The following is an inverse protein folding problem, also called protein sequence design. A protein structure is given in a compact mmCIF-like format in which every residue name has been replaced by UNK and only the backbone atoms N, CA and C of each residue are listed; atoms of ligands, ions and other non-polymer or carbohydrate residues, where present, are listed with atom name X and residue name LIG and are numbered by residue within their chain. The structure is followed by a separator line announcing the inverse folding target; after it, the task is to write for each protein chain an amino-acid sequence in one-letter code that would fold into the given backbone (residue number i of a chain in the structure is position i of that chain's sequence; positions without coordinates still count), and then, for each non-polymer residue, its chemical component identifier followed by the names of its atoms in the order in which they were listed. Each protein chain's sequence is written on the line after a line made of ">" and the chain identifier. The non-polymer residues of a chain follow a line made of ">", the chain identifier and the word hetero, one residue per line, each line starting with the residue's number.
data_IF_200863049117
#
_entry.id   IF_200863049117
#
_cell.length_a   1.000
_cell.length_b   1.000
_cell.length_c   1.000
_cell.angle_alpha   90.00
_cell.angle_beta   90.00
_cell.angle_gamma   90.00
#
_symmetry.space_group_name_H-M   'P 1'
#
loop_
_entity.id
_entity.type
_entity.pdbx_description
1 polymer ?
#
# COMPACT_ATOMS: atom_id res chain seq x y z
N UNK A 1 -39.91 -5.96 51.59
CA UNK A 1 -38.54 -6.90 50.55
C UNK A 1 -38.90 -7.04 49.66
N UNK A 2 -39.51 -6.35 48.76
CA UNK A 2 -39.51 -6.70 47.42
C UNK A 2 -38.73 -5.37 46.89
N UNK A 3 -38.62 -4.49 47.35
CA UNK A 3 -37.35 -3.09 46.78
C UNK A 3 -36.03 -3.58 47.07
N UNK A 4 -35.32 -4.47 48.03
CA UNK A 4 -34.42 -4.70 47.83
C UNK A 4 -33.52 -5.84 47.17
N UNK A 5 -34.37 -6.37 46.94
CA UNK A 5 -34.29 -8.10 45.66
C UNK A 5 -34.56 -7.26 44.53
N UNK A 6 -35.19 -6.28 44.43
CA UNK A 6 -35.22 -5.57 43.18
C UNK A 6 -33.49 -4.76 42.89
N UNK A 7 -33.26 -4.64 43.74
CA UNK A 7 -32.05 -3.72 43.97
C UNK A 7 -31.00 -4.39 43.75
N UNK A 8 -30.80 -5.71 44.60
CA UNK A 8 -29.72 -6.49 44.36
C UNK A 8 -29.47 -7.29 43.20
N UNK A 9 -30.62 -7.31 42.61
CA UNK A 9 -31.21 -8.21 41.21
C UNK A 9 -30.54 -7.28 39.99
N UNK A 10 -31.24 -5.84 39.72
CA UNK A 10 -30.19 -4.40 39.11
C UNK A 10 -28.66 -4.26 39.20
N UNK A 11 -28.24 -4.21 40.36
CA UNK A 11 -27.06 -4.45 41.07
C UNK A 11 -26.21 -5.42 40.63
N UNK A 12 -26.85 -6.76 40.55
CA UNK A 12 -25.35 -7.83 39.66
C UNK A 12 -25.79 -7.39 38.11
N UNK A 13 -27.18 -7.67 37.76
CA UNK A 13 -27.15 -7.31 35.91
C UNK A 13 -25.96 -5.95 35.88
N UNK A 14 -26.22 -4.83 36.16
CA UNK A 14 -24.56 -3.94 36.24
C UNK A 14 -23.17 -4.52 36.49
N UNK A 15 -23.20 -4.98 36.92
CA UNK A 15 -21.71 -5.95 37.35
C UNK A 15 -21.41 -6.52 36.26
N UNK A 16 -22.48 -7.62 35.94
CA UNK A 16 -22.42 -8.77 34.61
C UNK A 16 -21.87 -7.79 33.49
N UNK A 17 -22.84 -6.76 33.21
CA UNK A 17 -22.67 -6.17 31.95
C UNK A 17 -21.44 -4.80 32.17
N UNK A 18 -21.15 -4.59 33.15
CA UNK A 18 -19.60 -3.45 32.98
C UNK A 18 -18.54 -4.48 33.07
N UNK A 19 -18.45 -6.19 33.61
CA UNK A 19 -17.62 -7.26 33.95
C UNK A 19 -17.07 -7.88 32.52
N UNK A 20 -18.58 -8.23 31.82
CA UNK A 20 -18.35 -8.96 30.64
C UNK A 20 -17.24 -8.06 29.62
N UNK A 21 -17.20 -7.12 29.60
CA UNK A 21 -16.23 -6.42 28.13
C UNK A 21 -14.61 -6.63 29.10
N UNK A 22 -14.50 -6.79 30.27
CA UNK A 22 -13.59 -6.96 31.07
C UNK A 22 -12.73 -8.59 30.74
N UNK A 23 -13.44 -9.05 30.75
CA UNK A 23 -13.23 -11.15 30.90
C UNK A 23 -11.76 -11.01 29.75
N UNK A 24 -11.34 -10.31 28.54
CA UNK A 24 -10.74 -10.58 27.90
C UNK A 24 -9.55 -9.54 28.24
N UNK A 25 -9.37 -8.98 29.02
CA UNK A 25 -8.00 -7.87 29.50
C UNK A 25 -7.60 -8.88 30.84
N UNK A 26 -8.65 -9.51 31.58
CA UNK A 26 -8.03 -10.12 32.53
C UNK A 26 -7.44 -11.93 31.85
N UNK A 27 -8.42 -12.43 31.05
CA UNK A 27 -7.60 -13.43 30.88
C UNK A 27 -6.29 -13.03 29.97
N UNK A 28 -6.08 -11.90 29.09
CA UNK A 28 -4.41 -11.66 29.16
C UNK A 28 -3.77 -11.38 29.71
N UNK A 29 -4.21 -10.29 30.71
CA UNK A 29 -3.19 -10.43 31.74
C UNK A 29 -2.93 -11.60 32.76
N UNK A 30 -3.52 -12.65 32.49
CA UNK A 30 -2.81 -14.03 33.24
C UNK A 30 -1.74 -14.38 32.05
N UNK A 31 -1.40 -13.64 30.77
CA UNK A 31 -0.81 -14.64 30.09
C UNK A 31 0.28 -13.99 30.30
N UNK A 32 1.13 -14.72 31.11
CA UNK A 32 2.99 -14.22 30.96
C UNK A 32 3.17 -14.55 29.64
N UNK A 33 3.65 -13.36 29.32
CA UNK A 33 4.41 -13.28 27.54
C UNK A 33 3.09 -12.95 26.36
N UNK A 34 2.89 -11.98 26.15
CA UNK A 34 3.08 -11.42 24.75
C UNK A 34 4.13 -11.53 24.67
N UNK A 35 4.69 -12.88 23.53
CA UNK A 35 5.66 -12.78 22.84
C UNK A 35 6.06 -11.39 22.05
N UNK A 36 6.74 -10.83 21.79
CA UNK A 36 7.06 -9.32 20.67
C UNK A 36 6.59 -9.91 20.20
N UNK A 37 5.40 -9.18 18.61
CA UNK A 37 5.53 -9.44 17.64
C UNK A 37 6.90 -9.84 16.70
N UNK A 38 6.47 -11.09 16.19
CA UNK A 38 8.29 -11.15 15.65
C UNK A 38 8.19 -10.38 14.14
N UNK A 39 8.72 -9.20 14.33
CA UNK A 39 8.97 -8.43 13.60
C UNK A 39 10.17 -9.37 13.05
N UNK A 40 10.25 -9.75 11.84
CA UNK A 40 11.58 -9.90 11.14
C UNK A 40 12.94 -8.96 11.25
N UNK A 41 13.52 -8.50 12.22
CA UNK A 41 14.45 -7.72 12.66
C UNK A 41 15.27 -7.99 11.24
N UNK A 42 15.92 -8.97 10.53
CA UNK A 42 16.73 -8.99 10.12
C UNK A 42 16.78 -8.44 8.66
N UNK A 43 16.04 -8.08 8.94
CA UNK A 43 15.41 -6.51 7.03
C UNK A 43 14.67 -5.29 7.20
N UNK A 44 15.19 -5.07 9.12
CA UNK A 44 15.05 -3.43 9.52
C UNK A 44 15.99 -2.98 9.20
N UNK A 45 15.97 -2.07 8.34
CA UNK A 45 16.57 -1.16 7.67
C UNK A 45 17.48 -1.16 6.45
N UNK A 46 17.41 -2.39 5.57
CA UNK A 46 17.75 -1.97 4.29
C UNK A 46 16.28 -2.00 3.33
N UNK A 47 16.21 -0.97 2.91
CA UNK A 47 15.40 -0.16 1.99
C UNK A 47 15.40 -0.84 0.99
N UNK A 48 16.50 -1.64 0.37
CA UNK A 48 16.49 -2.71 -0.67
C UNK A 48 15.75 -4.14 -0.45
N UNK A 49 15.62 -4.47 0.72
CA UNK A 49 14.83 -5.59 1.22
C UNK A 49 13.16 -5.39 0.59
N UNK A 50 12.49 -4.17 0.65
CA UNK A 50 11.45 -3.51 0.40
C UNK A 50 11.44 -3.63 -1.20
N UNK A 51 12.27 -3.05 -1.69
CA UNK A 51 12.52 -2.90 -3.47
C UNK A 51 12.48 -4.31 -3.94
N UNK A 52 13.23 -5.14 -3.06
CA UNK A 52 13.55 -6.42 -4.50
C UNK A 52 12.10 -7.28 -4.01
N UNK A 53 11.35 -7.22 -2.83
CA UNK A 53 10.07 -7.54 -2.42
C UNK A 53 9.33 -7.10 -3.26
N UNK A 54 8.48 -5.80 -3.95
CA UNK A 54 8.08 -4.86 -4.46
C UNK A 54 8.80 -5.55 -5.64
N UNK A 55 9.85 -5.97 -6.03
CA UNK A 55 10.32 -6.20 -7.42
C UNK A 55 10.11 -8.10 -7.72
N UNK A 56 10.17 -8.51 -6.93
CA UNK A 56 9.48 -9.97 -7.01
C UNK A 56 8.47 -9.86 -7.23
N UNK A 57 7.48 -9.26 -6.21
CA UNK A 57 5.99 -9.04 -6.88
C UNK A 57 5.69 -8.83 -7.88
N UNK A 58 6.25 -7.77 -8.48
CA UNK A 58 6.35 -7.41 -9.91
C UNK A 58 6.42 -8.34 -10.96
N UNK A 59 7.98 -8.97 -10.49
CA UNK A 59 8.34 -10.14 -11.36
C UNK A 59 7.38 -11.63 -11.40
N UNK A 60 7.00 -11.98 -10.28
CA UNK A 60 6.31 -12.62 -9.38
C UNK A 60 4.80 -12.84 -10.89
N UNK A 61 4.26 -11.33 -10.85
CA UNK A 61 3.05 -11.05 -11.40
C UNK A 61 3.34 -10.83 -13.12
N UNK A 62 4.22 -10.27 -13.42
CA UNK A 62 4.78 -10.65 -14.96
C UNK A 62 5.09 -12.02 -15.32
N UNK A 63 4.88 -13.23 -14.51
CA UNK A 63 4.74 -14.44 -14.53
C UNK A 63 3.14 -14.62 -15.42
N UNK A 64 2.20 -13.72 -14.90
CA UNK A 64 1.13 -13.88 -15.96
C UNK A 64 1.36 -13.25 -17.11
N UNK A 65 1.43 -14.71 -18.21
CA UNK A 65 1.52 -14.18 -19.80
C UNK A 65 0.62 -12.92 -20.16
N UNK A 66 -0.85 -12.78 -20.09
CA UNK A 66 -1.72 -11.40 -20.18
C UNK A 66 -0.69 -10.12 -19.59
N UNK A 67 -0.85 -10.03 -18.29
CA UNK A 67 -0.06 -8.92 -17.96
C UNK A 67 1.22 -8.18 -18.26
N UNK A 68 1.89 -9.47 -18.61
CA UNK A 68 3.43 -9.31 -19.23
C UNK A 68 3.55 -9.30 -20.83
N UNK A 69 2.37 -9.81 -21.39
CA UNK A 69 2.10 -9.35 -22.91
C UNK A 69 1.47 -7.84 -22.63
N UNK A 70 0.52 -7.51 -22.23
CA UNK A 70 -0.59 -6.30 -22.14
C UNK A 70 0.75 -4.79 -21.99
N UNK A 71 2.35 -5.69 -20.91
CA UNK A 71 3.28 -4.63 -20.58
C UNK A 71 3.88 -4.49 -21.98
N UNK A 72 4.61 -5.58 -22.58
CA UNK A 72 5.36 -5.76 -23.55
C UNK A 72 4.75 -4.83 -24.62
N UNK A 73 3.26 -5.74 -25.20
CA UNK A 73 2.34 -4.55 -25.94
C UNK A 73 2.12 -3.22 -25.92
N UNK A 74 1.99 -2.67 -24.51
CA UNK A 74 1.82 -1.48 -24.26
C UNK A 74 0.17 -1.37 -24.05
N UNK A 75 -0.55 -2.49 -24.11
CA UNK A 75 -2.20 -2.82 -23.93
C UNK A 75 -2.44 -1.91 -22.44
N UNK A 76 -3.93 -0.82 -22.59
CA UNK A 76 -4.17 -0.50 -21.38
C UNK A 76 -4.71 -1.88 -20.48
N UNK A 77 -4.96 -1.94 -19.50
CA UNK A 77 -4.99 -2.94 -18.18
C UNK A 77 -5.21 -2.85 -17.27
N UNK A 78 -6.70 -3.13 -16.57
CA UNK A 78 -6.95 -2.77 -15.11
C UNK A 78 -7.40 -4.12 -14.24
N UNK A 79 -7.01 -3.87 -13.39
CA UNK A 79 -7.54 -5.20 -12.17
C UNK A 79 -7.42 -5.22 -10.74
N UNK A 80 -7.20 -6.14 -10.16
CA UNK A 80 -7.06 -6.63 -8.99
C UNK A 80 -5.83 -7.62 -8.89
N UNK A 81 -4.39 -7.39 -8.37
CA UNK A 81 -4.21 -8.24 -7.54
C UNK A 81 -4.70 -9.67 -6.74
N UNK A 82 -3.80 -10.70 -6.52
CA UNK A 82 -4.95 -12.12 -5.67
C UNK A 82 -4.64 -11.43 -3.74
N UNK A 83 -3.48 -10.23 -4.04
CA UNK A 83 -4.09 -9.83 -2.04
C UNK A 83 -5.20 -8.74 -2.36
N UNK A 84 -6.08 -8.30 -3.50
CA UNK A 84 -6.75 -7.22 -4.00
C UNK A 84 -6.19 -6.15 -4.06
N UNK A 85 -4.92 -5.76 -4.16
CA UNK A 85 -4.60 -4.17 -4.99
C UNK A 85 -4.84 -4.33 -6.07
N UNK A 86 -5.46 -2.54 -6.34
CA UNK A 86 -5.71 -2.57 -7.57
C UNK A 86 -4.69 -2.28 -8.50
N UNK A 87 -4.51 -2.36 -9.80
CA UNK A 87 -3.44 -2.31 -10.51
C UNK A 87 -3.84 -1.74 -11.59
N UNK A 88 -3.20 -0.91 -12.53
CA UNK A 88 -3.57 -0.01 -14.37
C UNK A 88 -2.05 -0.06 -15.11
N UNK A 89 -2.12 -0.85 -15.69
CA UNK A 89 -1.04 -0.58 -16.84
C UNK A 89 -1.52 0.54 -18.05
N UNK A 90 -0.53 0.98 -18.17
CA UNK A 90 -0.47 2.10 -19.50
C UNK A 90 0.27 2.29 -20.20
N UNK A 91 0.38 2.40 -21.61
CA UNK A 91 0.88 2.74 -22.36
C UNK A 91 1.63 4.04 -21.93
N UNK A 92 3.19 3.47 -21.63
CA UNK A 92 4.07 4.61 -22.01
C UNK A 92 3.85 4.87 -23.48
N UNK A 93 2.75 6.36 -23.58
CA UNK A 93 2.86 7.28 -24.51
C UNK A 93 4.05 8.49 -24.29
N UNK A 94 4.48 9.24 -25.02
CA UNK A 94 5.18 10.52 -25.27
C UNK A 94 4.65 11.15 -24.41
N UNK A 95 3.81 11.39 -24.07
CA UNK A 95 2.95 12.34 -22.86
C UNK A 95 3.34 12.44 -21.30
N UNK A 96 2.48 13.23 -20.87
CA UNK A 96 2.42 13.42 -19.43
C UNK A 96 1.07 12.52 -18.76
N UNK A 97 1.41 11.83 -17.80
CA UNK A 97 0.29 10.80 -17.10
C UNK A 97 -0.72 11.53 -16.91
N UNK A 98 -1.99 11.17 -17.19
CA UNK A 98 -3.62 11.93 -17.06
C UNK A 98 -4.13 10.90 -15.49
N UNK A 99 -4.89 11.46 -15.00
CA UNK A 99 -5.60 10.46 -14.13
C UNK A 99 -6.82 10.26 -14.71
N UNK A 100 -7.38 9.20 -14.25
CA UNK A 100 -8.62 8.50 -14.91
C UNK A 100 -9.85 9.85 -14.92
N UNK A 101 -9.71 10.17 -13.76
CA UNK A 101 -10.68 11.59 -13.38
C UNK A 101 -9.76 12.99 -12.99
N UNK A 102 -10.03 14.17 -14.13
CA UNK A 102 -9.59 14.92 -14.36
C UNK A 102 -9.22 15.77 -13.13
N UNK A 103 -10.16 15.57 -11.91
CA UNK A 103 -9.73 16.25 -10.58
C UNK A 103 -9.40 15.32 -9.63
N UNK A 104 -9.17 14.37 -9.62
CA UNK A 104 -8.69 13.24 -8.85
C UNK A 104 -7.02 13.35 -9.23
N UNK A 105 -6.87 14.27 -7.40
CA UNK A 105 -5.46 14.12 -7.43
C UNK A 105 -4.53 12.98 -6.30
N UNK A 106 -5.46 12.15 -6.29
CA UNK A 106 -5.09 11.22 -4.98
C UNK A 106 -5.52 9.78 -6.14
N UNK A 107 -4.19 8.71 -6.22
CA UNK A 107 -4.58 7.83 -7.30
C UNK A 107 -4.47 6.49 -6.24
N UNK A 108 -5.42 5.66 -6.22
CA UNK A 108 -5.81 4.87 -5.17
C UNK A 108 -5.22 3.39 -5.91
N UNK A 109 -4.25 3.39 -7.02
CA UNK A 109 -4.12 2.38 -7.79
C UNK A 109 -2.46 2.09 -7.92
N UNK A 110 -2.25 0.98 -7.91
CA UNK A 110 -0.85 1.04 -8.48
C UNK A 110 -0.62 1.23 -9.95
N UNK A 111 0.16 1.88 -10.32
CA UNK A 111 0.42 2.44 -11.64
C UNK A 111 1.32 1.59 -12.34
N UNK A 112 1.46 1.30 -13.53
CA UNK A 112 2.12 0.69 -14.41
C UNK A 112 2.55 1.12 -15.33
N UNK A 113 3.34 1.21 -15.57
CA UNK A 113 3.86 2.42 -17.44
C UNK A 113 5.02 1.31 -18.15
N UNK A 114 4.83 0.35 -19.47
CA UNK A 114 5.37 -0.15 -20.07
C UNK A 114 6.49 0.70 -20.74
N UNK A 115 6.86 1.73 -20.72
CA UNK A 115 8.11 2.88 -21.02
C UNK A 115 7.87 3.88 -20.14
N UNK A 116 8.97 4.64 -20.57
CA UNK A 116 9.31 5.88 -19.96
C UNK A 116 7.94 6.62 -19.51
N UNK A 117 7.84 7.14 -18.12
CA UNK A 117 6.75 8.49 -18.19
C UNK A 117 7.16 9.77 -17.17
N UNK A 118 6.53 10.76 -17.87
CA UNK A 118 6.09 11.85 -17.17
C UNK A 118 4.97 12.27 -16.21
N UNK A 119 5.43 12.49 -14.65
CA UNK A 119 4.34 12.64 -13.94
C UNK A 119 3.65 13.67 -14.05
N UNK A 120 2.40 14.44 -13.94
CA UNK A 120 2.40 15.92 -13.60
C UNK A 120 2.56 16.49 -12.31
N UNK A 121 2.26 17.79 -11.58
CA UNK A 121 2.60 17.90 -10.09
C UNK A 121 1.25 17.57 -9.87
N UNK A 122 1.56 17.73 -8.13
CA UNK A 122 0.71 17.65 -7.15
C UNK A 122 0.02 16.12 -7.21
N UNK A 123 0.13 15.16 -7.74
CA UNK A 123 -0.52 13.81 -7.70
C UNK A 123 -0.04 13.15 -6.21
N UNK A 124 -0.75 12.23 -5.98
CA UNK A 124 -0.52 11.27 -4.66
C UNK A 124 -0.99 10.02 -5.03
N UNK A 125 0.38 9.17 -5.19
CA UNK A 125 0.07 7.74 -5.51
C UNK A 125 0.04 6.77 -4.11
N UNK A 126 -0.97 6.68 -3.92
CA UNK A 126 -0.96 5.26 -2.54
C UNK A 126 -0.71 4.29 -2.40
N UNK A 127 -0.63 3.74 -3.72
CA UNK A 127 0.25 2.08 -3.66
C UNK A 127 1.52 2.31 -3.95
N UNK A 128 1.60 3.06 -5.31
CA UNK A 128 2.99 3.21 -5.81
C UNK A 128 3.26 3.89 -7.25
N UNK A 129 3.88 3.35 -7.97
CA UNK A 129 4.52 3.76 -9.17
C UNK A 129 5.65 2.83 -9.24
N UNK A 130 5.42 2.31 -10.93
CA UNK A 130 6.31 1.32 -11.81
C UNK A 130 6.12 1.82 -12.84
N UNK A 131 7.39 2.34 -13.53
CA UNK A 131 8.02 2.35 -15.05
C UNK A 131 9.18 1.11 -15.59
N UNK A 132 8.78 0.50 -17.12
CA UNK A 132 9.83 -0.55 -17.46
C UNK A 132 10.91 0.65 -17.82
N UNK A 133 10.97 1.61 -17.86
CA UNK A 133 12.18 2.75 -18.12
C UNK A 133 12.42 3.75 -17.36
N UNK A 134 12.30 5.21 -17.75
CA UNK A 134 12.76 6.07 -17.03
C UNK A 134 11.21 6.98 -16.62
N UNK A 135 11.54 7.54 -15.04
CA UNK A 135 10.41 8.45 -14.48
C UNK A 135 10.93 9.38 -14.34
N UNK A 136 10.40 10.91 -14.89
CA UNK A 136 10.27 12.34 -14.74
C UNK A 136 8.82 12.85 -13.17
N UNK A 137 9.27 12.24 -11.99
CA UNK A 137 8.09 13.30 -10.99
C UNK A 137 7.95 14.54 -11.08
N UNK A 138 6.90 14.84 -10.95
CA UNK A 138 6.39 16.39 -11.21
C UNK A 138 6.59 16.83 -10.12
N UNK A 139 6.32 18.12 -9.99
CA UNK A 139 6.56 18.98 -8.49
C UNK A 139 5.62 18.63 -7.79
N UNK A 140 5.87 18.49 -5.91
CA UNK A 140 4.83 18.38 -5.04
C UNK A 140 4.18 16.85 -5.37
N UNK A 141 4.94 16.15 -5.77
CA UNK A 141 4.11 14.67 -6.31
C UNK A 141 4.73 13.80 -4.99
N UNK A 142 3.04 13.34 -4.36
CA UNK A 142 4.16 12.11 -3.13
C UNK A 142 3.66 10.74 -3.60
N UNK A 143 4.53 9.91 -3.49
CA UNK A 143 4.67 8.65 -4.09
C UNK A 143 4.55 7.86 -2.91
N UNK A 144 3.95 6.81 -2.94
CA UNK A 144 4.32 5.83 -1.44
C UNK A 144 5.54 5.25 -1.62
N UNK A 145 5.77 4.09 -2.90
CA UNK A 145 6.73 3.25 -3.31
C UNK A 145 6.67 4.15 -4.87
N UNK A 146 8.20 3.81 -5.46
CA UNK A 146 8.66 4.37 -6.77
C UNK A 146 9.56 3.50 -7.42
N UNK A 147 9.38 2.49 -8.24
CA UNK A 147 10.38 1.94 -9.20
C UNK A 147 10.52 2.39 -10.60
N UNK A 148 11.90 2.57 -11.10
CA UNK A 148 11.99 3.12 -12.37
C UNK A 148 13.18 2.53 -12.98
N UNK A 149 12.99 1.21 -13.82
CA UNK A 149 14.59 0.15 -14.16
C UNK A 149 14.66 1.42 -15.31
N UNK A 150 14.92 2.14 -15.59
CA UNK A 150 16.09 3.17 -15.96
C UNK A 150 16.35 3.89 -14.78
N UNK A 151 16.10 5.73 -15.21
CA UNK A 151 16.36 6.35 -14.60
C UNK A 151 15.38 7.33 -13.19
N UNK A 152 15.15 7.74 -12.56
CA UNK A 152 14.14 8.39 -11.56
C UNK A 152 14.71 9.79 -11.18
N UNK A 153 13.60 10.72 -11.63
CA UNK A 153 13.82 12.41 -11.62
C UNK A 153 12.97 12.59 -10.91
N UNK A 154 13.16 13.21 -9.40
CA UNK A 154 12.34 13.83 -8.39
C UNK A 154 12.48 15.41 -8.39
N UNK A 155 11.46 15.81 -8.62
CA UNK A 155 11.17 17.33 -9.32
C UNK A 155 10.81 18.05 -7.71
N UNK A 156 11.20 19.37 -7.79
CA UNK A 156 10.75 20.02 -6.16
C UNK A 156 9.93 19.81 -5.59
N UNK A 157 10.29 19.28 -4.56
CA UNK A 157 8.61 19.19 -3.03
C UNK A 157 8.06 17.54 -3.51
N UNK A 158 9.27 17.16 -4.42
CA UNK A 158 8.01 15.60 -4.37
C UNK A 158 8.63 14.56 -3.58
N UNK A 159 8.06 14.35 -3.01
CA UNK A 159 8.14 12.82 -1.78
C UNK A 159 7.57 11.19 -2.09
N UNK A 160 8.72 10.62 -1.75
CA UNK A 160 8.95 9.28 -2.11
C UNK A 160 8.72 8.91 -0.55
N UNK A 161 7.43 8.29 0.24
CA UNK A 161 7.32 7.92 1.92
C UNK A 161 7.75 6.70 2.18
N UNK A 162 7.89 5.32 1.27
CA UNK A 162 8.19 4.33 1.82
C UNK A 162 9.69 3.64 1.24
N UNK A 163 9.98 3.91 0.11
CA UNK A 163 10.85 3.29 -0.91
C UNK A 163 10.83 3.94 -2.21
N UNK A 164 12.48 4.51 -2.76
CA UNK A 164 12.32 4.59 -3.96
C UNK A 164 13.85 3.19 -4.88
N UNK A 165 13.56 3.01 -5.63
CA UNK A 165 14.53 1.84 -6.61
C UNK A 165 14.87 2.59 -7.97
N UNK A 166 15.99 2.38 -8.25
CA UNK A 166 16.21 1.93 -9.69
C UNK A 166 17.22 0.98 -9.99
N UNK A 167 16.82 0.28 -10.79
CA UNK A 167 18.02 -1.26 -11.49
C UNK A 167 19.19 -0.96 -11.64
N UNK A 168 19.87 0.55 -11.63
CA UNK A 168 21.17 0.46 -12.58
C UNK A 168 22.34 0.03 -12.12
#
# INVERSE_FOLDING_TARGET
>A
MNELFASTFLFGIAILCFGLPLVPTIVELGKRGARPLSVDRTNEGEIRHFANTFKTLLESNFRNPTLRECIDQGVDLQGKFDDGTPYRVLRSTTGTFEPAAPDSRSIPELIIFSGSIAVPAGLEFVHGLYAAEDIDCGKKTMVRSLYGAGNVRLREGAVVLRWIHVDN
#
